data_IF_400183931471
#
_entry.id   IF_400183931471
#
_cell.length_a   1.000
_cell.length_b   1.000
_cell.length_c   1.000
_cell.angle_alpha   90.00
_cell.angle_beta   90.00
_cell.angle_gamma   90.00
#
_symmetry.space_group_name_H-M   'P 1'
#
loop_
_entity.id
_entity.type
_entity.pdbx_description
1 polymer ?
#
# COMPACT_ATOMS: atom_id res chain seq x y z
N UNK A 1 -33.61 40.81 62.05
CA UNK A 1 -32.27 41.32 60.83
C UNK A 1 -31.87 40.12 60.82
N UNK A 2 -32.17 39.29 59.64
CA UNK A 2 -31.11 38.22 59.44
C UNK A 2 -31.08 37.67 58.30
N UNK A 3 -29.28 38.37 58.23
CA UNK A 3 -28.32 38.43 56.53
C UNK A 3 -28.39 36.83 56.17
N UNK A 4 -29.04 36.50 55.57
CA UNK A 4 -28.81 35.45 54.30
C UNK A 4 -27.31 35.85 53.26
N UNK A 5 -26.28 34.83 53.82
CA UNK A 5 -25.39 34.25 52.80
C UNK A 5 -25.39 33.68 52.03
N UNK A 6 -25.38 33.79 50.64
CA UNK A 6 -25.65 33.31 49.48
C UNK A 6 -24.45 32.75 49.05
N UNK A 7 -23.98 31.32 49.44
CA UNK A 7 -22.65 30.79 48.79
C UNK A 7 -23.20 30.34 47.48
N UNK A 8 -22.25 31.06 46.36
CA UNK A 8 -22.20 30.59 45.21
C UNK A 8 -21.01 29.56 44.78
N UNK A 9 -21.64 28.51 44.54
CA UNK A 9 -20.90 27.10 44.13
C UNK A 9 -20.61 27.44 42.73
N UNK A 10 -19.35 28.20 42.78
CA UNK A 10 -18.07 27.82 41.11
C UNK A 10 -18.58 27.02 40.54
N UNK A 11 -18.75 26.53 39.10
CA UNK A 11 -18.61 25.73 38.69
C UNK A 11 -17.08 25.18 38.32
N UNK A 12 -16.40 23.54 39.06
CA UNK A 12 -15.67 23.05 38.64
C UNK A 12 -15.59 22.06 37.54
N UNK A 13 -16.00 22.23 35.98
CA UNK A 13 -16.36 21.72 35.04
C UNK A 13 -15.25 21.62 33.87
N UNK A 14 -14.22 21.97 34.65
CA UNK A 14 -13.12 22.10 33.37
C UNK A 14 -11.79 21.59 33.22
N UNK A 15 -12.44 20.11 34.18
CA UNK A 15 -10.89 19.43 34.61
C UNK A 15 -11.09 18.04 33.29
N UNK A 16 -11.98 18.16 32.50
CA UNK A 16 -12.50 16.55 31.90
C UNK A 16 -11.83 17.14 29.84
N UNK A 17 -11.45 18.20 29.66
CA UNK A 17 -11.08 18.02 28.24
C UNK A 17 -9.54 17.97 27.94
N UNK A 18 -8.60 17.32 29.21
CA UNK A 18 -7.73 17.21 28.83
C UNK A 18 -7.07 15.65 28.77
N UNK A 19 -7.85 14.94 28.03
CA UNK A 19 -7.48 14.06 27.66
C UNK A 19 -6.87 14.25 26.19
N UNK A 20 -6.35 14.75 26.00
CA UNK A 20 -5.08 14.53 24.49
C UNK A 20 -5.33 13.90 24.27
N UNK A 21 -6.12 12.49 22.97
CA UNK A 21 -5.66 11.68 22.71
C UNK A 21 -4.01 11.60 22.24
N UNK A 22 -3.30 10.55 22.49
CA UNK A 22 -2.07 10.23 22.06
C UNK A 22 -1.88 10.41 20.87
N UNK A 23 -0.83 11.12 20.75
CA UNK A 23 -0.55 11.69 18.93
C UNK A 23 -0.61 9.79 18.18
N UNK A 24 -0.93 9.59 17.02
CA UNK A 24 -0.51 8.18 16.18
C UNK A 24 0.30 8.61 15.96
N UNK A 25 1.20 7.67 16.00
CA UNK A 25 2.91 7.25 15.48
C UNK A 25 2.22 6.85 14.24
N UNK A 26 3.18 7.76 12.76
CA UNK A 26 2.81 7.61 11.56
C UNK A 26 4.26 6.40 11.03
N UNK A 27 3.73 5.66 10.53
CA UNK A 27 4.77 4.60 9.59
C UNK A 27 4.70 4.82 8.87
N UNK A 28 5.99 4.38 7.73
CA UNK A 28 6.24 3.94 6.41
C UNK A 28 6.78 3.02 5.89
N UNK A 29 6.77 3.13 4.58
CA UNK A 29 6.68 1.59 3.96
C UNK A 29 8.18 2.14 2.97
N UNK A 30 8.79 1.00 2.43
CA UNK A 30 10.10 1.53 1.38
C UNK A 30 9.90 0.74 0.36
N UNK A 31 10.18 1.45 -0.81
CA UNK A 31 10.69 1.16 -2.32
C UNK A 31 11.24 -0.07 -2.60
N UNK A 32 10.82 -1.44 -3.62
CA UNK A 32 11.56 -2.23 -3.79
C UNK A 32 12.98 -1.39 -4.96
N UNK A 33 14.09 -1.44 -4.19
CA UNK A 33 15.44 -1.58 -4.87
C UNK A 33 16.22 -2.38 -5.79
N UNK A 34 15.80 -3.82 -5.88
CA UNK A 34 16.90 -4.97 -6.19
C UNK A 34 15.68 -5.48 -7.05
N UNK A 35 16.32 -5.90 -8.14
CA UNK A 35 15.52 -6.77 -9.27
C UNK A 35 16.43 -7.66 -10.36
N UNK A 36 16.09 -8.21 -10.79
CA UNK A 36 16.88 -9.26 -11.93
C UNK A 36 17.52 -8.66 -12.25
N UNK A 37 19.17 -9.21 -12.56
CA UNK A 37 19.46 -8.41 -13.50
C UNK A 37 19.50 -8.38 -15.28
N UNK A 38 18.94 -9.80 -15.58
CA UNK A 38 18.60 -10.76 -16.50
C UNK A 38 17.02 -9.93 -17.14
N UNK A 39 16.53 -8.68 -16.55
CA UNK A 39 15.15 -7.91 -16.40
C UNK A 39 15.31 -7.35 -18.23
N UNK A 40 14.91 -7.87 -19.10
CA UNK A 40 14.61 -6.74 -20.48
C UNK A 40 14.58 -5.23 -20.05
N UNK A 41 14.91 -4.54 -20.83
CA UNK A 41 14.91 -3.01 -20.86
C UNK A 41 13.49 -2.53 -22.14
N UNK A 42 12.98 -1.99 -21.44
CA UNK A 42 11.72 -1.46 -22.23
C UNK A 42 11.50 0.11 -22.74
N UNK A 43 11.89 0.38 -24.17
CA UNK A 43 11.90 1.81 -24.29
C UNK A 43 10.27 2.62 -24.28
N UNK A 44 9.28 2.42 -23.51
CA UNK A 44 8.20 2.71 -23.09
C UNK A 44 7.86 3.20 -22.15
N UNK A 45 7.26 4.23 -21.96
CA UNK A 45 6.44 4.94 -20.80
C UNK A 45 5.17 4.42 -20.57
N UNK A 46 5.08 4.37 -18.91
CA UNK A 46 4.50 3.37 -18.16
C UNK A 46 3.91 4.46 -17.19
N UNK A 47 2.43 4.76 -16.93
CA UNK A 47 1.55 5.07 -16.00
C UNK A 47 1.15 4.13 -14.76
N UNK A 48 1.46 4.24 -13.56
CA UNK A 48 0.56 3.65 -12.36
C UNK A 48 -0.33 4.32 -12.02
N UNK A 49 -2.18 3.61 -11.96
CA UNK A 49 -2.75 4.28 -11.18
C UNK A 49 -3.05 4.35 -10.34
N UNK A 50 -3.48 4.74 -9.46
CA UNK A 50 -4.06 4.47 -7.93
C UNK A 50 -4.13 3.16 -7.60
N UNK A 51 -4.21 2.35 -7.10
CA UNK A 51 -4.47 1.19 -6.55
C UNK A 51 -6.11 1.30 -6.35
N UNK A 52 -7.26 0.43 -7.02
CA UNK A 52 -8.58 0.25 -6.45
C UNK A 52 -8.04 -0.68 -5.05
N UNK A 53 -8.52 -0.53 -4.19
CA UNK A 53 -8.68 -1.42 -2.87
C UNK A 53 -10.46 -1.32 -2.13
N UNK A 54 -10.91 -2.26 -1.04
CA UNK A 54 -11.70 -2.01 -0.15
C UNK A 54 -12.29 -0.99 1.11
N UNK A 55 -12.67 -0.76 0.65
CA UNK A 55 -12.88 0.01 1.77
C UNK A 55 -11.68 0.15 3.12
N UNK A 56 -12.13 -1.12 3.45
CA UNK A 56 -10.94 -1.86 5.19
C UNK A 56 -9.70 -1.79 4.83
N UNK A 57 -9.27 -1.25 3.57
CA UNK A 57 -7.51 -1.39 2.55
C UNK A 57 -7.50 -0.06 2.42
N UNK A 58 -8.98 0.46 1.50
CA UNK A 58 -8.33 2.10 1.70
C UNK A 58 -8.53 3.05 2.50
N UNK A 59 -7.77 2.87 3.65
CA UNK A 59 -7.77 4.05 4.27
C UNK A 59 -6.15 4.30 4.93
N UNK A 60 -5.69 5.07 6.33
CA UNK A 60 -4.43 5.00 6.22
C UNK A 60 -3.91 3.81 7.72
N UNK A 61 -5.46 3.68 8.13
CA UNK A 61 -5.32 2.67 9.64
C UNK A 61 -4.59 1.35 9.09
N UNK A 62 -4.03 1.09 10.07
CA UNK A 62 -3.54 -0.23 9.85
C UNK A 62 -4.39 -1.59 10.10
N UNK A 63 -5.01 -2.29 8.97
CA UNK A 63 -5.63 -3.48 9.15
C UNK A 63 -4.94 -4.52 9.89
N UNK A 64 -6.06 -5.51 11.05
CA UNK A 64 -6.12 -6.57 11.14
C UNK A 64 -7.09 -7.11 11.72
N UNK A 65 -6.68 -8.21 11.05
CA UNK A 65 -7.88 -9.76 11.18
C UNK A 65 -7.85 -10.70 12.17
N UNK A 66 -8.55 -10.60 13.29
CA UNK A 66 -8.06 -10.92 14.60
C UNK A 66 -9.10 -12.40 14.56
N UNK A 67 -10.48 -12.58 13.38
CA UNK A 67 -10.89 -13.58 12.55
C UNK A 67 -11.21 -13.51 11.22
N UNK A 68 -11.51 -14.69 10.31
CA UNK A 68 -11.37 -14.70 9.02
C UNK A 68 -12.36 -13.61 8.46
N UNK A 69 -13.53 -13.09 9.54
CA UNK A 69 -14.73 -12.36 8.97
C UNK A 69 -15.26 -10.87 9.48
N UNK A 70 -13.63 -10.58 10.39
CA UNK A 70 -13.92 -9.17 11.31
C UNK A 70 -12.33 -8.35 10.84
N UNK A 71 -12.59 -7.37 10.59
CA UNK A 71 -11.22 -6.07 10.58
C UNK A 71 -11.05 -5.48 11.74
N UNK A 72 -9.89 -5.11 12.47
CA UNK A 72 -9.88 -4.13 13.53
C UNK A 72 -8.72 -3.36 12.68
N UNK A 73 -8.49 -2.42 13.60
CA UNK A 73 -7.13 -1.16 13.41
C UNK A 73 -6.04 -0.78 14.23
N UNK A 74 -4.89 -1.32 14.21
CA UNK A 74 -4.33 -0.84 15.23
C UNK A 74 -4.14 0.44 16.08
N UNK A 75 -4.68 0.00 17.55
CA UNK A 75 -4.57 2.01 18.28
C UNK A 75 -3.25 2.46 17.90
N UNK A 76 -3.13 3.61 17.70
CA UNK A 76 -2.36 4.94 18.08
C UNK A 76 -1.27 4.32 16.61
N UNK A 77 -1.69 3.45 15.68
CA UNK A 77 -0.56 3.72 14.64
C UNK A 77 -1.51 3.66 13.32
N UNK A 78 -0.69 4.55 12.57
CA UNK A 78 -0.99 4.49 10.95
C UNK A 78 -0.07 4.77 10.38
N UNK A 79 -0.42 3.92 8.94
CA UNK A 79 0.23 4.67 7.73
C UNK A 79 0.69 6.09 7.04
N UNK A 80 1.58 7.14 6.97
CA UNK A 80 1.38 8.21 6.64
C UNK A 80 0.56 8.89 5.56
N UNK A 81 -0.39 8.14 4.89
CA UNK A 81 -1.42 7.91 4.13
C UNK A 81 -1.94 6.97 3.75
N UNK A 82 -3.04 6.86 2.93
CA UNK A 82 -3.85 5.77 2.62
C UNK A 82 -2.96 4.91 1.91
N UNK A 83 -3.51 3.37 2.10
CA UNK A 83 -2.28 2.49 1.35
C UNK A 83 -2.80 2.41 0.07
N UNK A 84 -3.36 2.49 -0.48
CA UNK A 84 -3.29 2.93 -2.20
C UNK A 84 -2.24 3.70 -2.55
N UNK A 85 -2.53 4.90 -2.01
CA UNK A 85 -1.64 6.36 -2.51
C UNK A 85 0.04 5.41 -1.85
N UNK A 86 -0.07 5.08 -1.09
CA UNK A 86 1.44 4.38 -0.51
C UNK A 86 1.99 3.76 -1.53
N UNK A 87 1.13 2.55 -1.90
CA UNK A 87 1.53 1.42 -2.91
C UNK A 87 1.89 2.29 -3.99
N UNK A 88 0.51 3.15 -4.76
CA UNK A 88 1.12 3.80 -6.52
C UNK A 88 2.30 4.59 -5.88
N UNK A 89 2.77 5.35 -4.92
CA UNK A 89 4.12 5.78 -5.34
C UNK A 89 5.34 4.95 -4.93
N UNK A 90 5.03 3.73 -3.55
CA UNK A 90 6.52 3.23 -3.96
C UNK A 90 6.15 1.89 -4.85
N UNK A 91 5.32 1.64 -5.74
CA UNK A 91 5.62 1.15 -7.30
C UNK A 91 6.21 2.00 -8.32
N UNK A 92 5.62 3.15 -8.20
CA UNK A 92 6.75 4.00 -9.16
C UNK A 92 7.75 4.51 -8.55
N UNK A 93 8.12 4.43 -7.73
CA UNK A 93 9.87 4.64 -7.37
C UNK A 93 10.31 2.61 -7.46
N UNK A 94 9.86 1.76 -7.66
CA UNK A 94 10.08 0.79 -7.55
C UNK A 94 10.84 0.24 -9.24
N UNK A 95 9.46 1.01 -10.06
CA UNK A 95 9.83 0.83 -11.47
C UNK A 95 11.07 1.94 -12.17
N UNK A 96 11.32 2.77 -11.30
CA UNK A 96 12.33 3.80 -11.78
C UNK A 96 13.67 3.07 -10.83
N UNK A 97 13.52 2.56 -9.79
CA UNK A 97 14.84 1.48 -8.97
C UNK A 97 15.31 0.53 -10.04
N UNK A 98 13.85 0.18 -11.14
CA UNK A 98 14.41 -0.72 -12.21
C UNK A 98 15.41 -0.67 -12.97
N UNK A 99 15.27 0.49 -13.36
CA UNK A 99 16.22 0.98 -14.34
C UNK A 99 15.94 0.18 -15.67
N UNK A 100 14.88 -0.06 -16.03
CA UNK A 100 14.36 -0.80 -16.97
C UNK A 100 13.17 -0.04 -18.00
N UNK A 101 12.90 0.78 -17.67
CA UNK A 101 11.96 1.75 -18.08
C UNK A 101 12.09 2.63 -18.95
N UNK A 102 11.66 3.51 -19.93
CA UNK A 102 12.01 4.44 -20.47
C UNK A 102 11.42 6.29 -19.10
N UNK A 103 9.98 5.76 -19.00
CA UNK A 103 9.91 6.33 -18.06
C UNK A 103 8.92 6.32 -17.41
N UNK A 104 8.71 6.53 -16.45
CA UNK A 104 7.24 6.17 -15.43
C UNK A 104 6.89 7.10 -14.87
N UNK A 105 5.47 7.70 -14.36
CA UNK A 105 4.82 8.15 -13.71
C UNK A 105 3.29 7.82 -13.05
N UNK A 106 2.84 8.88 -12.28
CA UNK A 106 1.23 8.85 -11.96
C UNK A 106 0.51 9.49 -13.12
N UNK A 107 -0.92 9.07 -13.39
CA UNK A 107 -1.93 9.80 -13.93
C UNK A 107 -1.86 11.39 -13.97
N UNK A 108 -1.75 11.68 -12.92
CA UNK A 108 -2.04 13.22 -12.83
C UNK A 108 -0.76 13.68 -13.43
N UNK A 109 0.71 12.77 -13.98
CA UNK A 109 1.71 13.56 -14.80
C UNK A 109 1.73 14.60 -16.17
N UNK A 110 0.36 14.03 -16.51
CA UNK A 110 -0.18 14.05 -17.71
C UNK A 110 1.05 13.69 -19.26
N UNK A 111 1.60 12.69 -18.69
CA UNK A 111 1.99 11.76 -19.38
C UNK A 111 2.07 10.59 -20.34
N UNK A 112 2.01 11.03 -21.46
CA UNK A 112 1.24 10.15 -22.51
C UNK A 112 1.71 8.76 -22.34
N UNK A 113 1.05 7.81 -21.69
CA UNK A 113 1.41 6.65 -21.66
C UNK A 113 1.04 5.17 -22.93
N UNK A 114 2.76 4.40 -22.79
CA UNK A 114 2.44 3.84 -23.66
C UNK A 114 1.79 2.28 -23.08
N UNK A 115 2.06 2.54 -21.82
CA UNK A 115 1.04 1.21 -21.10
C UNK A 115 0.63 1.85 -19.84
N UNK A 116 -0.67 1.54 -19.15
CA UNK A 116 -1.23 1.72 -18.63
C UNK A 116 -1.05 0.09 -16.96
N UNK A 117 -0.22 0.31 -15.65
CA UNK A 117 -1.05 -0.71 -14.92
C UNK A 117 -1.89 -0.26 -13.68
N UNK A 118 -2.69 -0.78 -14.07
CA UNK A 118 -3.72 -0.83 -12.83
C UNK A 118 -3.73 -1.64 -12.10
N UNK A 119 -3.26 -1.79 -10.53
CA UNK A 119 -2.97 -2.23 -9.54
C UNK A 119 -4.23 -2.33 -8.85
N UNK A 120 -5.18 -3.29 -8.13
CA UNK A 120 -5.94 -3.40 -7.01
C UNK A 120 -5.43 -4.38 -6.16
N UNK A 121 -5.15 -3.65 -4.85
CA UNK A 121 -4.99 -3.79 -3.61
C UNK A 121 -5.75 -4.51 -3.00
N UNK A 122 -6.16 -6.46 -3.10
CA UNK A 122 -6.85 -6.92 -2.34
C UNK A 122 -6.70 -7.15 -0.85
N UNK A 123 -5.56 -7.51 -0.74
CA UNK A 123 -5.01 -7.99 0.63
C UNK A 123 -4.16 -6.76 0.98
N UNK A 124 -4.34 -5.78 2.10
CA UNK A 124 -2.76 -5.53 3.33
C UNK A 124 -3.45 -5.70 4.52
N UNK A 125 -3.32 -6.54 5.07
CA UNK A 125 -3.49 -6.63 6.59
C UNK A 125 -2.74 -7.35 7.48
N UNK A 126 -2.10 -7.43 8.82
CA UNK A 126 -2.25 -8.73 9.60
C UNK A 126 -3.09 -9.62 9.64
N UNK A 127 -3.03 -10.66 9.88
CA UNK A 127 -4.11 -11.89 10.30
C UNK A 127 -3.71 -12.33 10.98
N UNK A 128 -4.23 -12.63 12.84
CA UNK A 128 -3.85 -13.44 13.61
C UNK A 128 -4.37 -14.70 13.43
N UNK A 129 -3.10 -15.78 13.69
CA UNK A 129 -3.36 -16.84 13.17
C UNK A 129 -3.20 -18.00 14.20
N UNK A 130 -2.50 -17.32 15.76
CA UNK A 130 -2.78 -17.89 16.86
C UNK A 130 -2.46 -16.77 18.04
N UNK A 131 -3.26 -17.02 18.69
CA UNK A 131 -3.74 -16.09 20.23
C UNK A 131 -3.70 -17.33 21.52
N UNK A 132 -2.48 -16.54 22.44
CA UNK A 132 -2.36 -17.30 23.61
C UNK A 132 -2.26 -16.20 25.09
N UNK A 133 -2.78 -16.29 26.27
CA UNK A 133 -2.90 -15.91 27.13
C UNK A 133 -1.22 -14.42 26.72
N UNK A 134 0.13 -15.00 26.46
CA UNK A 134 1.11 -14.27 26.72
C UNK A 134 1.72 -14.04 25.43
N UNK A 135 1.11 -14.52 24.09
CA UNK A 135 1.29 -14.02 22.71
C UNK A 135 0.12 -14.47 22.00
N UNK A 136 0.68 -13.27 20.73
CA UNK A 136 -0.42 -13.21 19.32
C UNK A 136 0.64 -13.11 18.21
N UNK A 137 0.69 -14.30 17.51
CA UNK A 137 1.09 -14.52 16.41
C UNK A 137 -0.13 -14.09 15.03
N UNK A 138 0.97 -13.21 14.46
CA UNK A 138 0.45 -11.96 13.31
C UNK A 138 1.30 -12.76 11.92
N UNK A 139 0.56 -12.76 11.02
CA UNK A 139 0.81 -13.10 9.53
C UNK A 139 0.69 -12.18 8.79
N UNK A 140 1.61 -11.19 8.52
CA UNK A 140 0.89 -10.26 7.32
C UNK A 140 0.79 -10.72 6.02
N UNK A 141 -0.42 -10.51 5.37
CA UNK A 141 -0.71 -10.56 3.97
C UNK A 141 -0.87 -9.23 3.30
N UNK A 142 -0.03 -9.59 2.23
CA UNK A 142 -0.45 -8.27 0.88
C UNK A 142 -0.29 -9.34 -0.36
N UNK A 143 -1.82 -8.87 -1.21
CA UNK A 143 -2.30 -9.35 -2.43
C UNK A 143 -2.47 -8.15 -3.25
N UNK A 144 -1.91 -8.05 -4.27
CA UNK A 144 -2.14 -6.97 -5.26
C UNK A 144 -2.31 -8.05 -6.79
N UNK A 145 -2.98 -7.55 -7.26
CA UNK A 145 -3.72 -7.73 -8.74
C UNK A 145 -3.62 -6.11 -9.72
N UNK A 146 -2.61 -7.31 -10.76
CA UNK A 146 -1.96 -6.08 -11.81
C UNK A 146 -2.78 -6.38 -13.36
N UNK A 147 -3.45 -5.32 -13.71
CA UNK A 147 -3.61 -5.52 -14.98
C UNK A 147 -2.60 -4.64 -15.98
N UNK A 148 -2.26 -4.93 -17.27
CA UNK A 148 -1.26 -4.14 -17.91
C UNK A 148 -2.28 -3.99 -19.25
N UNK A 149 -2.71 -2.31 -19.70
CA UNK A 149 -3.63 -2.01 -20.22
C UNK A 149 -2.38 -1.51 -21.49
N UNK A 150 -2.64 -1.81 -22.61
CA UNK A 150 -1.82 -0.93 -23.92
C UNK A 150 -2.63 0.18 -24.42
N UNK A 151 -2.06 1.68 -23.89
CA UNK A 151 -2.87 2.39 -24.16
C UNK A 151 -3.27 3.13 -25.57
N UNK A 152 -2.66 2.61 -26.24
CA UNK A 152 -2.80 2.51 -27.90
C UNK A 152 -4.06 1.89 -28.50
N UNK A 153 -4.35 0.21 -28.23
CA UNK A 153 -5.44 -0.19 -28.50
C UNK A 153 -6.76 -0.40 -28.03
N UNK A 154 -6.52 0.53 -26.60
CA UNK A 154 -7.06 0.48 -25.13
C UNK A 154 -7.80 -1.27 -24.63
N UNK A 155 -6.63 -1.94 -24.53
CA UNK A 155 -7.01 -3.57 -24.44
C UNK A 155 -5.63 -3.70 -23.10
N UNK A 156 -6.46 -4.88 -22.04
CA UNK A 156 -5.60 -5.22 -21.49
C UNK A 156 -5.33 -6.58 -22.12
N UNK A 157 -3.27 -6.24 -21.86
CA UNK A 157 -2.38 -7.53 -22.62
C UNK A 157 -2.56 -8.04 -21.62
N UNK A 158 -2.30 -8.51 -20.39
CA UNK A 158 -2.27 -9.08 -19.33
C UNK A 158 -2.83 -8.63 -17.89
N UNK A 159 -3.12 -9.98 -17.45
CA UNK A 159 -3.25 -9.82 -15.94
C UNK A 159 -2.71 -10.83 -14.78
N UNK A 160 -2.29 -10.48 -13.79
CA UNK A 160 -2.11 -11.70 -12.69
C UNK A 160 -1.76 -10.91 -11.29
N UNK A 161 -1.98 -11.88 -10.20
CA UNK A 161 -1.89 -11.63 -8.96
C UNK A 161 -0.67 -12.14 -8.36
N UNK A 162 -0.36 -11.05 -7.36
CA UNK A 162 0.74 -11.53 -6.55
C UNK A 162 0.45 -11.27 -4.90
N UNK A 163 0.98 -12.40 -4.53
CA UNK A 163 0.61 -12.66 -2.88
C UNK A 163 1.78 -12.73 -2.41
N UNK A 164 2.04 -11.91 -0.80
CA UNK A 164 3.18 -12.66 -0.47
C UNK A 164 2.76 -12.56 1.05
N UNK A 165 3.43 -13.53 2.25
CA UNK A 165 2.90 -13.60 3.37
C UNK A 165 4.26 -13.53 3.99
N UNK A 166 4.41 -13.32 5.48
CA UNK A 166 5.36 -13.04 6.19
C UNK A 166 4.99 -13.06 7.12
N UNK A 167 5.79 -13.34 8.37
CA UNK A 167 5.18 -13.94 9.73
C UNK A 167 5.80 -12.79 10.92
N UNK A 168 5.14 -12.18 11.18
CA UNK A 168 5.65 -11.03 12.28
C UNK A 168 6.66 -11.69 13.03
N UNK A 169 7.75 -10.72 13.39
CA UNK A 169 8.48 -11.10 15.19
C UNK A 169 7.68 -11.65 16.02
N UNK A 170 7.05 -10.38 16.55
CA UNK A 170 6.07 -10.03 17.66
C UNK A 170 4.77 -9.58 17.21
N UNK A 171 4.05 -9.72 17.95
CA UNK A 171 2.95 -8.78 18.00
C UNK A 171 3.28 -6.91 18.49
N UNK A 172 4.16 -6.52 18.20
CA UNK A 172 4.26 -5.08 18.69
C UNK A 172 4.43 -4.54 17.19
N UNK A 173 3.53 -3.15 17.15
CA UNK A 173 3.71 -2.81 16.17
C UNK A 173 4.63 -2.55 15.16
N UNK A 174 5.85 -1.85 16.00
CA UNK A 174 6.97 -1.95 14.64
C UNK A 174 7.20 -3.19 14.08
N UNK A 175 6.98 -4.91 14.41
CA UNK A 175 7.77 -5.33 14.49
C UNK A 175 6.40 -6.30 12.95
N UNK A 176 5.07 -5.88 13.33
CA UNK A 176 3.92 -5.86 12.32
C UNK A 176 4.54 -5.01 10.95
N UNK A 177 4.97 -3.81 11.03
CA UNK A 177 5.13 -2.89 10.28
C UNK A 177 6.29 -3.51 9.08
N UNK A 178 7.20 -3.86 10.08
CA UNK A 178 8.41 -4.58 9.00
C UNK A 178 7.95 -6.00 8.71
N UNK A 179 7.11 -6.28 9.31
CA UNK A 179 6.76 -7.56 8.24
C UNK A 179 5.74 -7.13 6.75
N UNK A 180 5.38 -6.26 7.43
CA UNK A 180 4.20 -5.25 5.92
C UNK A 180 5.36 -4.73 4.71
N UNK A 181 6.56 -4.24 5.56
CA UNK A 181 7.64 -3.64 4.34
C UNK A 181 7.84 -5.01 3.41
N UNK A 182 9.05 -5.99 4.26
CA UNK A 182 8.97 -7.59 3.30
C UNK A 182 8.05 -7.76 2.60
N UNK A 183 6.70 -8.00 3.16
CA UNK A 183 6.05 -8.57 2.21
C UNK A 183 5.43 -7.42 0.84
N UNK A 184 5.22 -6.46 1.17
CA UNK A 184 5.05 -5.78 -0.24
C UNK A 184 6.15 -5.23 -0.75
N UNK A 185 7.66 -5.03 -0.37
CA UNK A 185 8.58 -5.03 -1.32
C UNK A 185 8.89 -6.52 -2.46
N UNK A 186 8.55 -7.56 -1.63
CA UNK A 186 8.37 -9.08 -2.01
C UNK A 186 7.37 -9.05 -3.45
N UNK A 187 6.16 -8.81 -3.04
CA UNK A 187 5.03 -8.39 -3.76
C UNK A 187 5.57 -7.37 -5.09
N UNK A 188 6.26 -6.24 -4.90
CA UNK A 188 6.47 -5.22 -5.53
C UNK A 188 7.36 -5.77 -6.86
N UNK A 189 8.24 -6.27 -5.90
CA UNK A 189 9.09 -7.03 -7.01
C UNK A 189 9.08 -7.69 -7.87
N UNK A 190 8.03 -8.39 -7.75
CA UNK A 190 7.22 -9.99 -8.71
C UNK A 190 6.64 -9.37 -9.81
N UNK A 191 5.53 -8.22 -9.15
CA UNK A 191 4.96 -6.88 -10.20
C UNK A 191 5.29 -6.23 -11.00
N UNK A 192 6.59 -5.78 -10.57
CA UNK A 192 7.40 -5.14 -11.55
C UNK A 192 8.29 -5.85 -12.65
N UNK A 193 8.78 -7.00 -12.09
CA UNK A 193 9.45 -8.10 -13.36
C UNK A 193 8.54 -8.67 -14.21
N UNK A 194 7.22 -8.81 -13.65
CA UNK A 194 6.35 -9.56 -14.49
C UNK A 194 5.89 -8.34 -15.62
N UNK A 195 5.37 -7.29 -15.05
CA UNK A 195 5.04 -6.53 -16.09
C UNK A 195 5.61 -5.80 -16.93
N UNK A 196 6.98 -5.84 -16.81
CA UNK A 196 8.19 -5.71 -17.50
C UNK A 196 8.63 -6.82 -18.58
N UNK A 197 8.59 -7.81 -18.22
CA UNK A 197 8.85 -9.00 -19.21
C UNK A 197 7.59 -9.06 -20.13
N UNK A 198 6.07 -9.13 -19.33
CA UNK A 198 5.32 -9.09 -20.63
C UNK A 198 4.64 -7.68 -21.38
N UNK A 199 5.54 -6.92 -21.38
CA UNK A 199 5.49 -5.61 -22.08
C UNK A 199 6.53 -5.86 -23.25
N UNK A 200 7.33 -6.30 -23.15
CA UNK A 200 8.55 -6.49 -23.81
C UNK A 200 8.40 -7.94 -24.84
N UNK A 201 7.76 -8.82 -24.56
CA UNK A 201 6.93 -9.82 -25.16
C UNK A 201 6.23 -9.09 -26.13
N UNK A 202 5.15 -8.54 -25.76
CA UNK A 202 3.96 -7.73 -25.99
C UNK A 202 4.47 -6.86 -27.18
N UNK A 203 5.37 -6.03 -27.37
CA UNK A 203 6.13 -4.99 -27.37
C UNK A 203 6.75 -5.88 -28.99
N UNK A 204 7.60 -6.79 -29.08
CA UNK A 204 7.85 -7.41 -29.74
C UNK A 204 7.52 -8.29 -30.78
N UNK A 205 5.74 -8.86 -30.54
CA UNK A 205 5.25 -9.67 -31.19
C UNK A 205 4.13 -8.51 -31.64
N UNK A 206 4.31 -7.03 -31.75
CA UNK A 206 3.42 -5.99 -31.87
C UNK A 206 4.43 -5.38 -32.12
N UNK A 207 5.14 -4.72 -33.29
CA UNK A 207 6.12 -3.99 -33.70
C UNK A 207 5.36 -3.09 -34.63
N UNK A 208 5.28 -1.75 -33.63
CA UNK A 208 4.76 -0.89 -33.84
C UNK A 208 5.68 -0.01 -34.97
N UNK A 209 5.32 0.31 -36.34
CA UNK A 209 6.31 1.31 -37.04
C UNK A 209 5.71 3.04 -36.23
N UNK A 210 7.10 3.57 -35.75
CA UNK A 210 6.92 5.07 -35.37
C UNK A 210 6.33 5.53 -36.45
N UNK A 211 5.27 7.00 -36.57
CA UNK A 211 4.95 7.52 -37.45
C UNK A 211 6.25 8.26 -37.28
N UNK A 212 7.30 8.41 -38.67
CA UNK A 212 7.92 9.64 -38.58
C UNK A 212 7.36 10.89 -38.34
#
# INVERSE_FOLDING_TARGET
MSLILAALAGCTGLGTLRQASKPNDLYLLTPKSTFSSALPRIQKQIVVEEPTATAAVNTDQIAVQPTPLQVQYLPQARWVDRAPLIVQALMVESYENSGKVAAVGRSTVGLRADYVIAPDLREFQGVVISQTEDATTVRVEVRINIKIIDEYDDKIIASSSFQETVLATSDQTSDLVEAFDIALGKAMRDCVEWSIRKIHTHVQNNPRTTPS
#
